data_IF_447412611822
#
_entry.id   IF_447412611822
#
_cell.length_a   1.000
_cell.length_b   1.000
_cell.length_c   1.000
_cell.angle_alpha   90.00
_cell.angle_beta   90.00
_cell.angle_gamma   90.00
#
_symmetry.space_group_name_H-M   'P 1'
#
loop_
_entity.id
_entity.type
_entity.pdbx_description
1 polymer ?
#
# COMPACT_ATOMS: atom_id res chain seq x y z
N UNK A 1 -9.94 -16.58 -0.31
CA UNK A 1 -9.39 -15.12 -0.25
C UNK A 1 -8.07 -14.95 0.57
N UNK A 2 -8.26 -14.78 1.60
CA UNK A 2 -7.08 -14.57 2.73
C UNK A 2 -5.94 -15.64 2.57
N UNK A 3 -6.45 -17.46 2.06
CA UNK A 3 -5.30 -18.21 1.73
C UNK A 3 -4.59 -18.01 0.64
N UNK A 4 -5.11 -17.43 -0.51
CA UNK A 4 -4.71 -16.75 -1.44
C UNK A 4 -3.36 -15.68 -1.19
N UNK A 5 -4.04 -14.65 -0.91
CA UNK A 5 -2.98 -12.97 -0.26
C UNK A 5 -1.61 -14.09 -0.02
N UNK A 6 -1.92 -14.93 1.42
CA UNK A 6 -0.12 -15.42 2.14
C UNK A 6 -0.14 -16.12 1.21
N UNK A 7 -0.54 -17.09 0.66
CA UNK A 7 0.18 -17.48 -0.64
C UNK A 7 1.15 -16.72 -1.48
N UNK A 8 0.45 -15.31 -2.33
CA UNK A 8 1.00 -14.42 -2.93
C UNK A 8 2.02 -13.49 -2.58
N UNK A 9 1.94 -13.30 -1.13
CA UNK A 9 2.95 -12.22 -0.61
C UNK A 9 4.24 -13.14 0.27
N UNK A 10 3.80 -14.80 0.58
CA UNK A 10 4.92 -15.64 0.26
C UNK A 10 6.02 -16.01 -1.21
N UNK A 11 5.30 -15.55 -1.98
CA UNK A 11 6.14 -16.08 -3.28
C UNK A 11 6.80 -14.87 -4.04
N UNK A 12 5.83 -13.57 -3.39
CA UNK A 12 6.36 -12.52 -3.52
C UNK A 12 7.32 -11.76 -3.07
N UNK A 13 7.39 -12.43 -1.64
CA UNK A 13 8.81 -12.55 -0.97
C UNK A 13 10.14 -13.30 -1.34
N UNK A 14 9.76 -14.09 -1.84
CA UNK A 14 10.79 -15.31 -2.62
C UNK A 14 11.15 -14.72 -4.02
N UNK A 15 10.56 -14.42 -4.67
CA UNK A 15 10.74 -13.46 -5.95
C UNK A 15 11.60 -11.99 -5.29
N UNK A 16 11.65 -11.47 -4.45
CA UNK A 16 12.08 -9.92 -4.39
C UNK A 16 13.43 -10.37 -3.63
N UNK A 17 13.69 -11.86 -2.94
CA UNK A 17 14.87 -12.50 -2.34
C UNK A 17 15.76 -12.73 -3.67
N UNK A 18 15.48 -13.15 -4.69
CA UNK A 18 16.22 -13.64 -5.79
C UNK A 18 16.46 -12.31 -6.79
N UNK A 19 15.68 -11.83 -6.73
CA UNK A 19 15.96 -10.24 -7.45
C UNK A 19 16.51 -9.56 -6.98
N UNK A 20 15.98 -8.82 -5.78
CA UNK A 20 16.88 -8.18 -4.92
C UNK A 20 17.29 -7.93 -3.57
N UNK A 21 18.26 -9.18 -2.24
CA UNK A 21 17.92 -9.47 -1.78
C UNK A 21 18.60 -8.39 -0.75
N UNK A 22 18.77 -7.18 -1.12
CA UNK A 22 18.96 -6.34 -0.26
C UNK A 22 18.38 -4.82 -0.62
N UNK A 23 16.80 -5.35 -1.06
CA UNK A 23 15.32 -4.40 -1.36
C UNK A 23 15.06 -4.52 0.01
N UNK A 24 14.17 -3.39 0.02
CA UNK A 24 13.39 -3.44 1.23
C UNK A 24 11.30 -4.02 0.75
N UNK A 25 11.16 -5.08 1.09
CA UNK A 25 9.90 -5.47 1.05
C UNK A 25 8.36 -5.10 2.01
N UNK A 26 7.60 -4.53 1.39
CA UNK A 26 6.56 -3.86 2.37
C UNK A 26 4.97 -4.69 2.21
N UNK A 27 4.62 -5.00 2.81
CA UNK A 27 3.12 -6.55 3.20
C UNK A 27 2.24 -5.31 2.51
N UNK A 28 1.90 -4.27 2.57
CA UNK A 28 1.07 -3.43 2.86
C UNK A 28 1.02 -2.74 1.50
N UNK A 29 2.10 -2.93 0.62
CA UNK A 29 1.90 -2.52 -0.80
C UNK A 29 1.57 -3.42 -1.85
N UNK A 30 1.26 -4.77 -1.25
CA UNK A 30 0.54 -5.78 -2.08
C UNK A 30 -0.50 -6.03 -2.28
N UNK A 31 -1.71 -5.02 -1.78
CA UNK A 31 -2.73 -4.49 -2.05
C UNK A 31 -3.27 -3.56 -2.88
N UNK A 32 -4.12 -2.81 -3.14
CA UNK A 32 -4.81 -1.88 -3.70
C UNK A 32 -4.41 -0.43 -4.09
N UNK A 33 -4.58 -0.40 -2.42
CA UNK A 33 -4.01 1.43 -1.82
C UNK A 33 -3.51 2.45 -2.51
N UNK A 34 -2.43 2.33 -3.56
CA UNK A 34 -2.27 2.54 -4.43
C UNK A 34 -2.89 2.93 -5.64
N UNK A 35 -3.41 2.27 -6.50
CA UNK A 35 -4.83 2.34 -7.42
C UNK A 35 -5.94 2.94 -6.70
N UNK A 36 -6.61 2.98 -5.51
CA UNK A 36 -7.36 3.61 -4.75
C UNK A 36 -7.05 4.73 -4.77
N UNK A 37 -5.91 4.91 -4.21
CA UNK A 37 -5.33 6.46 -4.45
C UNK A 37 -5.88 7.21 -5.67
N UNK A 38 -5.07 6.48 -6.98
CA UNK A 38 -5.43 6.88 -8.08
C UNK A 38 -6.76 6.98 -8.88
N UNK A 39 -7.80 5.92 -8.23
CA UNK A 39 -9.03 5.75 -8.81
C UNK A 39 -9.44 7.39 -7.87
N UNK A 40 -9.43 7.61 -6.61
CA UNK A 40 -9.95 8.78 -6.28
C UNK A 40 -9.50 9.94 -6.84
N UNK A 41 -8.72 10.62 -7.00
CA UNK A 41 -7.74 11.86 -7.66
C UNK A 41 -8.97 11.65 -8.87
N UNK A 42 -8.79 10.78 -9.90
CA UNK A 42 -9.72 10.31 -11.16
C UNK A 42 -11.36 11.17 -11.18
N UNK A 43 -11.59 10.29 -9.77
CA UNK A 43 -13.20 10.84 -9.49
C UNK A 43 -13.05 12.04 -9.49
N UNK A 44 -12.42 12.69 -8.79
CA UNK A 44 -12.15 13.92 -8.19
C UNK A 44 -12.05 15.26 -9.65
N UNK A 45 -11.15 14.76 -10.12
CA UNK A 45 -10.85 15.43 -11.49
C UNK A 45 -12.43 15.40 -12.55
N UNK A 46 -12.64 14.11 -12.70
CA UNK A 46 -14.15 14.86 -13.53
C UNK A 46 -15.63 14.96 -12.41
N UNK A 47 -15.51 15.14 -11.02
CA UNK A 47 -16.06 15.81 -11.02
C UNK A 47 -17.52 15.32 -10.64
N UNK A 48 -18.46 15.97 -10.97
CA UNK A 48 -19.89 15.23 -11.12
C UNK A 48 -20.27 14.25 -12.01
N UNK A 49 -19.61 13.55 -12.95
CA UNK A 49 -19.56 12.61 -13.75
C UNK A 49 -18.42 11.26 -13.22
N UNK A 50 -19.52 10.76 -12.02
CA UNK A 50 -18.72 9.83 -11.40
C UNK A 50 -18.14 8.32 -12.36
N UNK A 51 -18.87 8.54 -13.39
CA UNK A 51 -18.34 7.10 -14.13
C UNK A 51 -18.24 7.48 -15.57
N UNK A 52 -16.30 7.51 -15.59
CA UNK A 52 -15.55 7.82 -16.20
C UNK A 52 -15.68 7.26 -17.85
N UNK A 53 -16.19 7.56 -19.22
CA UNK A 53 -15.85 6.66 -20.03
C UNK A 53 -14.30 6.60 -20.32
N UNK A 54 -14.47 4.74 -21.51
CA UNK A 54 -13.02 4.44 -21.80
C UNK A 54 -11.53 5.37 -22.24
N UNK A 55 -12.33 6.69 -23.07
CA UNK A 55 -11.87 7.13 -23.59
C UNK A 55 -11.27 8.75 -22.81
N UNK A 56 -12.41 8.65 -22.18
CA UNK A 56 -11.53 9.77 -20.75
C UNK A 56 -10.97 9.05 -19.71
N UNK A 57 -10.97 7.83 -19.77
CA UNK A 57 -10.07 7.52 -18.87
C UNK A 57 -8.68 7.09 -19.30
N UNK A 58 -8.02 7.08 -20.45
CA UNK A 58 -7.16 7.17 -21.13
C UNK A 58 -6.04 8.52 -21.39
N UNK A 59 -7.33 9.13 -21.32
CA UNK A 59 -7.05 10.65 -21.30
C UNK A 59 -6.19 11.18 -20.18
N UNK A 60 -6.97 10.91 -19.19
CA UNK A 60 -6.84 11.41 -17.55
C UNK A 60 -5.55 10.52 -17.57
N UNK A 61 -5.71 9.40 -17.47
CA UNK A 61 -4.90 8.33 -16.41
C UNK A 61 -3.20 9.06 -16.51
N UNK A 62 -2.64 9.72 -17.45
CA UNK A 62 -1.38 10.16 -17.46
C UNK A 62 -1.17 11.63 -16.74
N UNK A 63 -2.19 12.45 -16.64
CA UNK A 63 -2.41 13.55 -15.72
C UNK A 63 -2.82 13.44 -14.32
N UNK A 64 -3.54 12.32 -14.30
CA UNK A 64 -3.80 11.76 -12.55
C UNK A 64 -2.71 11.34 -12.10
N UNK A 65 -2.07 10.73 -12.56
CA UNK A 65 -0.63 9.62 -12.10
C UNK A 65 0.72 10.76 -12.30
N UNK A 66 0.83 11.75 -12.89
CA UNK A 66 1.47 13.07 -12.61
C UNK A 66 0.96 13.45 -10.99
N UNK A 67 -0.69 14.12 -10.94
CA UNK A 67 -0.64 14.70 -10.25
C UNK A 67 -0.39 13.91 -8.13
N UNK A 68 -0.79 12.56 -9.01
CA UNK A 68 -0.32 11.79 -7.78
C UNK A 68 0.68 11.57 -7.23
N UNK A 69 1.90 12.01 -8.23
CA UNK A 69 3.47 11.37 -7.81
C UNK A 69 3.65 12.76 -7.26
N UNK A 70 3.09 14.42 -7.60
CA UNK A 70 3.27 15.82 -6.85
C UNK A 70 2.86 15.97 -5.80
N UNK A 71 1.54 14.61 -5.19
CA UNK A 71 1.15 14.71 -4.30
C UNK A 71 1.67 13.87 -3.46
N UNK A 72 2.43 12.64 -3.51
CA UNK A 72 3.34 12.13 -2.86
C UNK A 72 4.42 12.53 -2.47
N UNK A 73 5.14 13.34 -3.08
CA UNK A 73 6.06 14.69 -3.22
C UNK A 73 6.11 15.24 -1.88
N UNK A 74 5.06 15.78 -2.36
CA UNK A 74 4.35 17.06 -0.91
C UNK A 74 3.09 16.63 -0.68
N UNK A 75 3.53 15.47 0.76
CA UNK A 75 2.31 15.44 1.19
C UNK A 75 1.09 16.42 2.41
N UNK A 76 2.05 17.62 2.35
CA UNK A 76 1.00 18.89 3.29
C UNK A 76 0.29 19.45 2.22
N UNK A 77 0.42 19.13 0.74
CA UNK A 77 -0.88 19.28 0.24
C UNK A 77 -1.98 18.79 -0.28
N UNK A 78 -2.05 17.25 0.01
CA UNK A 78 -2.94 16.20 0.36
C UNK A 78 -3.18 16.29 1.81
N UNK A 79 -4.10 17.31 2.10
CA UNK A 79 -4.87 17.40 3.22
C UNK A 79 -6.01 16.41 2.92
N UNK A 80 -5.59 15.10 3.11
CA UNK A 80 -6.08 13.78 3.39
C UNK A 80 -7.35 13.62 4.46
N UNK A 81 -8.07 12.50 4.69
CA UNK A 81 -9.10 12.53 5.92
C UNK A 81 -7.92 12.47 7.34
N UNK A 82 -8.10 13.17 8.09
CA UNK A 82 -7.18 13.06 9.48
C UNK A 82 -7.19 11.54 10.20
N UNK A 83 -5.69 11.30 9.85
CA UNK A 83 -5.38 9.25 10.11
C UNK A 83 -5.41 9.80 11.53
N UNK A 84 -5.75 8.80 12.32
CA UNK A 84 -5.58 8.36 13.73
C UNK A 84 -4.33 7.77 14.21
N UNK A 85 -3.54 8.30 14.73
CA UNK A 85 -1.82 7.41 14.96
C UNK A 85 -2.29 6.00 15.24
N UNK A 86 -1.85 5.40 14.68
CA UNK A 86 -2.01 3.55 15.03
C UNK A 86 -0.57 3.35 16.09
N UNK A 87 -0.75 3.10 17.40
CA UNK A 87 0.71 2.52 18.44
C UNK A 87 0.58 1.09 17.49
N UNK A 88 1.95 0.94 17.49
CA UNK A 88 2.09 -0.33 17.40
C UNK A 88 2.30 -1.58 18.25
N UNK A 89 1.78 -2.37 17.70
CA UNK A 89 0.86 -3.82 18.42
C UNK A 89 1.92 -3.95 19.51
N UNK A 90 1.52 -3.85 20.48
CA UNK A 90 2.85 -4.51 21.72
C UNK A 90 1.73 -5.89 22.07
N UNK A 91 2.39 -6.89 22.79
CA UNK A 91 2.20 -8.13 22.72
C UNK A 91 0.46 -8.55 23.54
N UNK A 92 0.54 -7.10 24.49
CA UNK A 92 -0.52 -6.49 25.43
C UNK A 92 -1.66 -6.25 24.48
N UNK A 93 -2.35 -6.89 23.77
CA UNK A 93 -3.53 -6.75 23.24
C UNK A 93 -4.35 -5.41 23.54
N UNK A 94 -4.19 -4.17 23.76
CA UNK A 94 -5.06 -3.04 23.33
C UNK A 94 -5.72 -3.03 22.07
N UNK A 95 -6.99 -3.32 21.42
CA UNK A 95 -7.63 -3.73 20.87
C UNK A 95 -7.42 -2.81 19.41
N UNK A 96 -6.78 -3.13 18.05
CA UNK A 96 -6.22 -2.32 17.19
C UNK A 96 -8.08 -1.60 16.63
N UNK A 97 -7.93 -0.09 16.90
CA UNK A 97 -9.07 0.58 16.19
C UNK A 97 -9.25 -0.29 14.63
N UNK A 98 -10.09 -1.01 14.00
CA UNK A 98 -10.81 -2.06 13.67
C UNK A 98 -11.13 -1.53 11.77
N UNK A 99 -10.72 0.64 11.99
CA UNK A 99 -11.13 1.34 10.88
C UNK A 99 -9.87 1.88 10.30
N UNK A 100 -9.06 0.86 10.11
CA UNK A 100 -7.47 1.58 9.68
C UNK A 100 -6.56 0.82 8.13
N UNK A 101 -7.84 1.28 7.25
CA UNK A 101 -7.76 0.34 6.25
C UNK A 101 -6.55 0.92 5.22
N UNK A 102 -5.65 2.25 5.80
CA UNK A 102 -4.87 3.03 4.49
C UNK A 102 -3.14 3.45 5.38
N UNK A 103 -2.58 2.32 5.35
CA UNK A 103 -0.89 1.45 5.84
C UNK A 103 -0.40 2.28 4.97
N UNK A 104 0.47 2.93 5.26
CA UNK A 104 2.01 3.35 4.46
C UNK A 104 3.21 2.82 4.89
N UNK A 105 3.74 2.54 3.83
CA UNK A 105 5.47 2.00 3.89
C UNK A 105 5.99 2.46 5.26
N UNK A 106 5.33 3.96 5.41
CA UNK A 106 6.08 5.09 6.45
C UNK A 106 5.58 4.74 7.81
N UNK A 107 4.29 4.23 7.87
CA UNK A 107 3.79 3.57 9.32
C UNK A 107 4.37 2.41 9.69
N UNK A 108 5.52 1.62 9.17
CA UNK A 108 6.12 0.91 9.51
C UNK A 108 6.73 0.86 10.35
N UNK A 109 7.11 0.43 11.31
CA UNK A 109 8.03 0.66 12.70
C UNK A 109 9.28 -0.90 12.32
N UNK A 110 8.72 -1.89 11.75
CA UNK A 110 9.66 -3.59 12.10
C UNK A 110 10.68 -3.06 10.73
N UNK A 111 11.37 -4.22 10.90
CA UNK A 111 12.72 -4.42 9.74
C UNK A 111 11.26 -5.03 8.66
N UNK A 112 11.82 -4.76 7.45
CA UNK A 112 11.61 -5.11 6.33
C UNK A 112 12.54 -5.15 5.24
N UNK A 113 13.82 -5.56 5.73
CA UNK A 113 14.63 -6.36 4.85
C UNK A 113 14.52 -7.78 4.18
N UNK A 114 14.49 -8.02 2.65
CA UNK A 114 14.25 -9.21 2.44
C UNK A 114 15.80 -10.36 3.00
N UNK A 115 16.54 -9.50 2.98
CA UNK A 115 18.21 -10.46 3.03
C UNK A 115 17.73 -10.78 4.89
N UNK A 116 16.97 -10.69 5.38
CA UNK A 116 16.69 -10.86 6.84
C UNK A 116 15.64 -12.53 6.95
N UNK A 117 15.10 -12.21 5.67
CA UNK A 117 13.65 -12.95 5.66
C UNK A 117 14.45 -14.44 5.20
N UNK A 118 13.79 -15.40 6.08
CA UNK A 118 14.21 -16.68 6.06
C UNK A 118 12.93 -17.90 5.92
N UNK A 119 12.61 -18.38 4.51
CA UNK A 119 11.62 -18.71 4.08
C UNK A 119 11.35 -20.11 4.43
N UNK A 120 12.22 -21.05 4.91
CA UNK A 120 12.38 -22.24 5.01
C UNK A 120 12.20 -22.13 6.49
N UNK A 121 12.57 -21.15 7.67
CA UNK A 121 12.32 -21.64 9.19
C UNK A 121 11.03 -21.07 9.56
N UNK A 122 10.67 -20.23 8.55
CA UNK A 122 8.98 -19.59 9.53
C UNK A 122 8.22 -20.62 10.16
N UNK A 123 8.25 -22.08 9.61
CA UNK A 123 7.59 -23.01 10.08
C UNK A 123 8.12 -24.22 11.03
N UNK A 124 9.13 -23.49 11.49
CA UNK A 124 10.16 -24.79 12.29
C UNK A 124 10.27 -23.79 13.46
N UNK A 125 9.59 -24.40 14.50
CA UNK A 125 8.61 -23.77 15.50
C UNK A 125 10.12 -24.94 16.15
#
# INVERSE_FOLDING_TARGET
DIMIMIKNAYLCAAKGKVDNPDGLFYLILLGTDGLEKLFRILRMMVGNDANVDMLQLSTWLTGTTEVANILAKYPQWDRGPRRLRLPALARNLSPVPLNEDHLTPSSWQGDVSLRRVSLQTCWRI
#
